data_IF_709524787041
#
_entry.id   IF_709524787041
#
_cell.length_a   1.000
_cell.length_b   1.000
_cell.length_c   1.000
_cell.angle_alpha   90.00
_cell.angle_beta   90.00
_cell.angle_gamma   90.00
#
_symmetry.space_group_name_H-M   'P 1'
#
loop_
_entity.id
_entity.type
_entity.pdbx_description
1 polymer ?
#
# COMPACT_ATOMS: atom_id res chain seq x y z
N UNK A 1 5.04 -14.91 4.79
CA UNK A 1 3.62 -13.82 5.42
C UNK A 1 2.48 -14.84 5.33
N UNK A 2 1.08 -14.59 6.18
CA UNK A 2 -0.49 -14.90 5.93
C UNK A 2 -1.22 -14.65 4.69
N UNK A 3 -1.57 -15.45 3.80
CA UNK A 3 -2.41 -15.07 2.07
C UNK A 3 -3.31 -13.71 2.60
N UNK A 4 -3.14 -13.19 1.80
CA UNK A 4 -3.74 -11.67 1.23
C UNK A 4 -5.28 -11.81 1.42
N UNK A 5 -5.76 -12.94 1.25
CA UNK A 5 -7.20 -13.05 1.12
C UNK A 5 -7.56 -13.46 2.52
N UNK A 6 -6.71 -14.58 3.28
CA UNK A 6 -7.10 -14.79 4.70
C UNK A 6 -6.76 -13.30 5.73
N UNK A 7 -6.06 -12.26 5.19
CA UNK A 7 -6.30 -11.15 6.01
C UNK A 7 -7.23 -10.02 5.64
N UNK A 8 -7.68 -10.31 4.23
CA UNK A 8 -9.09 -9.53 3.82
C UNK A 8 -10.18 -10.01 4.55
N UNK A 9 -10.67 -11.55 4.09
CA UNK A 9 -11.54 -12.12 5.07
C UNK A 9 -11.52 -11.76 6.63
N UNK A 10 -10.75 -11.74 6.98
CA UNK A 10 -10.73 -11.83 9.15
C UNK A 10 -10.74 -9.88 9.56
N UNK A 11 -10.29 -9.05 8.41
CA UNK A 11 -10.41 -7.73 8.66
C UNK A 11 -11.50 -7.30 8.29
N UNK A 12 -12.28 -7.81 7.44
CA UNK A 12 -13.65 -7.20 7.24
C UNK A 12 -14.47 -8.39 6.90
N UNK A 13 -14.53 -9.59 7.63
CA UNK A 13 -15.35 -10.31 7.87
C UNK A 13 -16.16 -11.05 6.52
N UNK A 14 -15.40 -11.06 5.83
CA UNK A 14 -15.66 -11.56 4.41
C UNK A 14 -16.37 -10.59 3.64
N UNK A 15 -15.85 -9.50 3.68
CA UNK A 15 -16.79 -8.48 3.22
C UNK A 15 -17.84 -7.98 3.49
N UNK A 16 -18.44 -8.28 4.88
CA UNK A 16 -20.12 -8.27 5.41
C UNK A 16 -19.60 -7.00 6.07
N UNK A 17 -18.48 -6.55 7.28
CA UNK A 17 -18.31 -4.90 7.57
C UNK A 17 -17.99 -4.21 6.51
N UNK A 18 -18.16 -4.45 5.29
CA UNK A 18 -17.65 -3.75 4.24
C UNK A 18 -18.03 -3.03 3.19
N UNK A 19 -19.02 -2.64 2.81
CA UNK A 19 -20.37 -2.20 2.03
C UNK A 19 -19.97 -1.00 1.29
N UNK A 20 -18.61 -0.63 0.88
CA UNK A 20 -18.07 0.23 0.23
C UNK A 20 -18.02 0.24 -1.53
N UNK A 21 -18.98 0.81 -1.92
CA UNK A 21 -18.92 1.08 -3.20
C UNK A 21 -17.91 0.66 -3.67
N UNK A 22 -17.87 -0.45 -4.97
CA UNK A 22 -16.62 -0.32 -6.52
C UNK A 22 -16.88 1.28 -7.22
N UNK A 23 -15.11 1.77 -7.60
CA UNK A 23 -15.00 2.51 -8.15
C UNK A 23 -14.31 1.94 -9.25
N UNK A 24 -14.55 1.69 -10.56
CA UNK A 24 -14.00 1.42 -11.62
C UNK A 24 -13.08 2.58 -12.24
N UNK A 25 -13.55 3.82 -11.91
CA UNK A 25 -12.57 4.85 -12.48
C UNK A 25 -11.37 4.91 -11.13
N UNK A 26 -11.18 4.96 -9.63
CA UNK A 26 -10.37 4.25 -9.01
C UNK A 26 -9.69 3.12 -8.85
N UNK A 27 -10.29 2.55 -9.45
CA UNK A 27 -9.60 1.11 -9.61
C UNK A 27 -8.46 1.12 -11.10
N UNK A 28 -9.36 1.70 -12.26
CA UNK A 28 -7.65 2.01 -12.93
C UNK A 28 -6.99 3.13 -12.67
N UNK A 29 -7.44 4.54 -12.24
CA UNK A 29 -6.41 5.03 -11.55
C UNK A 29 -5.26 4.57 -10.46
N UNK A 30 -5.50 3.87 -10.14
CA UNK A 30 -4.96 2.61 -8.84
C UNK A 30 -4.09 2.34 -9.80
N UNK A 31 -4.25 1.17 -10.29
CA UNK A 31 -3.84 0.05 -11.53
C UNK A 31 -2.47 1.44 -12.28
N UNK A 32 -2.87 2.21 -12.83
CA UNK A 32 -2.39 3.13 -13.74
C UNK A 32 -1.11 3.52 -12.44
N UNK A 33 -1.32 4.16 -11.36
CA UNK A 33 -0.48 4.78 -10.15
C UNK A 33 0.52 3.26 -10.32
N UNK A 34 -0.05 2.16 -10.19
CA UNK A 34 1.09 1.52 -9.88
C UNK A 34 2.22 1.00 -10.92
N UNK A 35 1.43 0.84 -11.64
CA UNK A 35 2.09 0.80 -13.31
C UNK A 35 3.06 1.56 -13.16
N UNK A 36 2.60 3.28 -13.23
CA UNK A 36 3.91 3.80 -13.49
C UNK A 36 4.77 4.17 -12.24
N UNK A 37 4.83 3.58 -11.12
CA UNK A 37 5.39 4.82 -10.02
C UNK A 37 5.98 3.16 -8.51
N UNK A 38 5.70 1.97 -9.07
CA UNK A 38 5.92 1.14 -8.42
C UNK A 38 7.35 1.08 -7.76
N UNK A 39 8.78 1.41 -9.14
CA UNK A 39 9.64 1.16 -8.28
C UNK A 39 10.32 2.45 -7.29
N UNK A 40 9.81 3.52 -7.82
CA UNK A 40 9.80 5.25 -6.93
C UNK A 40 8.78 5.01 -5.79
N UNK A 41 7.98 4.18 -5.14
CA UNK A 41 7.10 4.65 -4.44
C UNK A 41 7.39 4.50 -2.96
N UNK A 42 7.15 5.71 -2.01
CA UNK A 42 7.49 5.56 -0.63
C UNK A 42 6.96 5.38 0.11
N UNK A 43 7.09 4.03 0.95
CA UNK A 43 5.62 3.32 1.43
C UNK A 43 6.26 4.06 2.76
N UNK A 44 5.79 5.23 3.49
CA UNK A 44 5.23 5.17 4.98
C UNK A 44 4.21 4.27 6.27
N UNK A 45 4.61 4.70 7.19
CA UNK A 45 3.75 4.01 8.64
C UNK A 45 1.67 3.85 7.57
N UNK A 46 1.23 5.09 7.41
CA UNK A 46 0.05 5.26 7.31
C UNK A 46 -0.28 5.01 5.20
N UNK A 47 1.00 5.26 4.71
CA UNK A 47 0.58 6.50 3.69
C UNK A 47 1.80 5.86 2.49
N UNK A 48 1.18 5.02 1.35
CA UNK A 48 1.97 5.15 -0.05
C UNK A 48 2.18 6.07 -0.83
N UNK A 49 3.06 6.88 -1.36
CA UNK A 49 3.50 7.77 -2.12
C UNK A 49 3.95 7.47 -3.56
N UNK A 50 3.07 7.69 -4.65
CA UNK A 50 3.30 7.99 -5.85
C UNK A 50 3.68 9.09 -6.43
N UNK A 51 4.45 9.20 -6.43
CA UNK A 51 5.04 10.81 -6.76
C UNK A 51 4.38 11.84 -5.83
N UNK A 52 3.62 12.53 -6.39
CA UNK A 52 2.73 13.53 -5.74
C UNK A 52 1.74 12.71 -5.32
N UNK A 53 0.99 11.94 -5.64
CA UNK A 53 -0.18 11.46 -5.13
C UNK A 53 0.14 10.26 -3.60
N UNK A 54 -0.49 11.03 -2.65
CA UNK A 54 -0.70 9.19 -1.38
C UNK A 54 -2.18 8.87 -1.26
N UNK A 55 -1.39 7.51 -1.18
CA UNK A 55 -2.84 6.76 -0.76
C UNK A 55 -2.75 6.13 0.48
N UNK A 56 -4.02 5.96 1.09
CA UNK A 56 -3.77 5.05 2.64
C UNK A 56 -3.55 4.10 2.57
N UNK A 57 -2.89 3.83 3.37
CA UNK A 57 -2.91 2.20 3.65
C UNK A 57 -2.97 1.48 5.21
N UNK A 58 -2.69 2.91 5.63
CA UNK A 58 -2.72 2.29 7.42
C UNK A 58 -4.11 1.08 7.91
N UNK A 59 -4.90 1.27 6.90
CA UNK A 59 -5.94 -0.32 7.03
C UNK A 59 -5.91 -0.57 5.45
N UNK A 60 -4.99 -1.55 5.04
CA UNK A 60 -4.30 -2.49 4.04
C UNK A 60 -5.48 -2.54 3.30
N UNK A 61 -6.94 -2.45 3.51
CA UNK A 61 -8.00 -3.07 2.44
C UNK A 61 -8.45 -1.70 2.01
N UNK A 62 -8.58 -0.48 2.48
CA UNK A 62 -9.06 0.75 2.15
C UNK A 62 -7.75 1.88 1.42
N UNK A 63 -7.64 1.22 0.24
CA UNK A 63 -7.09 2.28 -0.63
C UNK A 63 -7.86 3.45 -0.84
N UNK A 64 -8.17 4.48 -0.02
CA UNK A 64 -8.99 5.60 -0.52
C UNK A 64 -8.18 6.45 -0.99
N UNK A 65 -8.28 6.97 -2.38
CA UNK A 65 -8.59 7.80 -3.04
C UNK A 65 -9.99 8.88 -2.56
N UNK A 66 -9.89 10.20 -2.79
CA UNK A 66 -11.01 11.26 -2.43
C UNK A 66 -10.87 10.87 -3.80
N UNK A 67 -12.61 10.89 -4.57
CA UNK A 67 -12.92 11.13 -5.81
C UNK A 67 -13.26 12.97 -5.50
N UNK A 68 -12.72 13.80 -6.02
CA UNK A 68 -12.97 14.91 -6.12
C UNK A 68 -13.46 15.79 -4.25
N UNK A 69 -12.42 15.74 -3.30
CA UNK A 69 -12.18 16.31 -2.07
C UNK A 69 -14.47 16.03 -1.62
N UNK A 70 -15.01 14.92 -2.09
CA UNK A 70 -16.52 14.78 -1.86
C UNK A 70 -17.16 13.99 -0.80
N UNK A 71 -15.83 13.48 -0.08
CA UNK A 71 -16.20 12.62 1.08
C UNK A 71 -16.74 11.33 0.89
N UNK A 72 -17.07 11.06 -0.44
CA UNK A 72 -17.33 9.95 -1.05
C UNK A 72 -15.55 8.85 -0.84
N UNK A 73 -16.27 7.78 -0.03
CA UNK A 73 -14.59 6.43 0.03
C UNK A 73 -15.36 5.60 -0.95
N UNK A 74 -14.76 5.53 -2.61
CA UNK A 74 -14.91 3.98 -3.04
C UNK A 74 -13.59 3.10 -3.15
N UNK A 75 -14.23 1.55 -3.21
CA UNK A 75 -13.14 0.85 -3.39
C UNK A 75 -12.54 0.04 -4.35
N UNK A 76 -11.27 0.20 -5.07
CA UNK A 76 -10.69 -0.53 -6.10
C UNK A 76 -11.33 -2.34 -6.07
N UNK A 77 -11.11 -2.59 -7.00
CA UNK A 77 -10.96 -4.68 -7.06
C UNK A 77 -10.10 -4.55 -5.71
N UNK A 78 -10.54 -6.27 -5.98
CA UNK A 78 -9.76 -7.25 -4.76
C UNK A 78 -8.33 -7.18 -5.41
N UNK A 79 -7.93 -7.19 -6.81
CA UNK A 79 -7.22 -7.77 -7.61
C UNK A 79 -6.42 -6.32 -7.39
N UNK A 80 -6.54 -5.14 -7.50
CA UNK A 80 -5.90 -4.40 -7.43
C UNK A 80 -5.70 -4.04 -5.75
N UNK A 81 -6.26 -4.11 -5.06
CA UNK A 81 -5.87 -4.17 -3.33
C UNK A 81 -4.73 -5.20 -3.59
N UNK A 82 -4.95 -6.52 -3.56
CA UNK A 82 -3.69 -7.25 -3.77
C UNK A 82 -2.63 -7.03 -4.35
N UNK A 83 -2.44 -5.98 -5.23
CA UNK A 83 -1.37 -5.50 -6.10
C UNK A 83 -0.69 -4.59 -5.22
N UNK A 84 -1.68 -3.74 -4.81
CA UNK A 84 -1.05 -2.74 -3.91
C UNK A 84 -0.50 -3.39 -2.31
N UNK A 85 -1.05 -4.10 -2.09
CA UNK A 85 -0.52 -4.97 -0.30
C UNK A 85 1.00 -5.70 -1.02
N UNK A 86 1.05 -5.98 -2.02
CA UNK A 86 2.28 -6.76 -2.64
C UNK A 86 3.45 -5.90 -2.87
N UNK A 87 3.12 -4.53 -3.42
CA UNK A 87 3.98 -3.44 -3.75
C UNK A 87 4.57 -2.83 -2.28
N UNK A 88 3.60 -2.79 -1.35
CA UNK A 88 3.60 -2.01 -0.03
C UNK A 88 4.48 -2.90 0.71
N UNK A 89 4.27 -4.37 0.81
CA UNK A 89 5.28 -5.52 1.17
C UNK A 89 7.01 -5.18 0.72
N UNK A 90 6.84 -5.42 -0.62
CA UNK A 90 7.95 -5.30 -1.12
C UNK A 90 8.83 -3.67 -0.78
N UNK A 91 8.27 -2.75 -0.72
CA UNK A 91 9.10 -1.53 -0.46
C UNK A 91 9.14 -1.59 0.93
N UNK A 92 8.41 -2.16 2.04
CA UNK A 92 8.95 -2.12 2.95
C UNK A 92 10.12 -3.26 3.56
N UNK A 93 10.22 -4.25 2.63
CA UNK A 93 11.38 -5.35 2.85
C UNK A 93 12.28 -4.22 2.41
N UNK A 94 12.64 -4.15 0.98
CA UNK A 94 13.19 -3.56 0.70
C UNK A 94 14.15 -2.22 1.55
N UNK A 95 12.93 -1.45 2.24
CA UNK A 95 13.70 -0.41 3.21
C UNK A 95 14.39 -0.60 4.51
N UNK A 96 14.04 -1.92 4.96
CA UNK A 96 14.20 -2.67 5.74
C UNK A 96 15.70 -3.50 6.05
N UNK A 97 16.04 -3.82 4.42
CA UNK A 97 17.16 -4.79 4.36
C UNK A 97 17.95 -2.90 4.09
N UNK A 98 17.71 -1.75 3.74
CA UNK A 98 18.90 -0.73 3.19
C UNK A 98 18.93 0.08 4.70
N UNK A 99 17.94 0.05 5.68
CA UNK A 99 18.47 0.43 7.01
C UNK A 99 19.44 -0.37 7.44
N UNK A 100 19.54 -1.65 7.84
CA UNK A 100 19.95 -2.13 8.26
C UNK A 100 21.84 -2.88 7.97
N UNK A 101 21.89 -2.23 6.26
CA UNK A 101 22.84 -2.75 5.66
C UNK A 101 23.94 -0.95 5.91
N UNK A 102 23.05 -0.26 6.05
CA UNK A 102 23.81 1.11 6.50
C UNK A 102 23.93 1.48 8.30
N UNK A 103 22.93 0.33 9.13
CA UNK A 103 23.88 0.00 9.95
C UNK A 103 24.90 -0.95 10.55
N UNK A 104 25.17 -1.64 9.62
CA UNK A 104 25.98 -2.86 9.69
C UNK A 104 27.17 -1.86 9.20
N UNK A 105 27.16 -1.24 8.39
CA UNK A 105 28.47 -0.07 7.58
C UNK A 105 28.52 0.76 8.89
N UNK A 106 27.73 1.54 9.44
CA UNK A 106 28.21 2.39 10.37
C UNK A 106 28.79 1.81 11.63
N UNK A 107 28.54 0.63 12.37
CA UNK A 107 29.12 0.36 12.93
C UNK A 107 30.34 -0.33 12.72
N UNK A 108 30.81 -0.86 11.57
CA UNK A 108 32.18 -0.81 10.96
C UNK A 108 33.00 0.32 10.89
N UNK A 109 32.58 1.41 10.89
CA UNK A 109 33.16 2.42 10.80
C UNK A 109 33.56 3.16 11.95
N UNK A 110 33.02 3.20 13.18
CA UNK A 110 32.85 3.45 14.35
C UNK A 110 33.63 2.53 15.46
N UNK A 111 34.35 0.97 14.45
CA UNK A 111 34.86 0.24 15.39
C UNK A 111 36.80 0.50 14.87
N UNK A 112 36.78 1.66 14.07
CA UNK A 112 37.93 1.40 13.65
C UNK A 112 38.92 2.67 14.14
#
# INVERSE_FOLDING_TARGET
MKNFYFRWATSTFFGASYQKEFSAEWDAALNRLIDKHWQTVNVGEHYAVFGQTKVWIGNAFYAYGFQYDAGLEFRPSLRTMRRLDSLVNYSQQKSAELKRAAYDTALKDLGR
#
